data_IF_557073824276
#
_entry.id   IF_557073824276
#
_cell.length_a   1.000
_cell.length_b   1.000
_cell.length_c   1.000
_cell.angle_alpha   90.00
_cell.angle_beta   90.00
_cell.angle_gamma   90.00
#
_symmetry.space_group_name_H-M   'P 1'
#
loop_
_entity.id
_entity.type
_entity.pdbx_description
1 polymer ?
#
# COMPACT_ATOMS: atom_id res chain seq x y z
N UNK A 1 -19.49 4.34 -2.67
CA UNK A 1 -19.59 4.34 -1.59
C UNK A 1 -20.97 4.35 -0.57
N UNK A 2 -22.06 3.51 -0.10
CA UNK A 2 -23.26 3.18 0.43
C UNK A 2 -23.14 4.08 1.77
N UNK A 3 -22.78 5.50 1.75
CA UNK A 3 -23.32 6.49 3.11
C UNK A 3 -22.71 5.97 4.22
N UNK A 4 -22.17 4.86 4.24
CA UNK A 4 -21.33 4.27 5.62
C UNK A 4 -19.83 4.24 5.81
N UNK A 5 -18.96 5.21 6.80
CA UNK A 5 -18.09 4.98 7.04
C UNK A 5 -17.38 3.90 8.04
N UNK A 6 -16.45 2.83 7.69
CA UNK A 6 -15.88 1.64 8.27
C UNK A 6 -14.87 1.97 9.46
N UNK A 7 -14.72 1.53 10.41
CA UNK A 7 -13.26 1.49 11.22
C UNK A 7 -13.09 0.44 10.91
N UNK A 8 -11.46 -0.12 10.32
CA UNK A 8 -11.16 -1.21 10.47
C UNK A 8 -10.41 -1.41 11.69
N UNK A 9 -10.33 -3.04 12.26
CA UNK A 9 -9.62 -3.56 12.70
C UNK A 9 -8.63 -4.46 12.84
N UNK A 10 -7.47 -2.98 12.83
CA UNK A 10 -6.30 -3.16 12.75
C UNK A 10 -5.35 -2.62 11.88
N UNK A 11 -4.13 -2.00 11.86
CA UNK A 11 -3.43 -1.56 10.56
C UNK A 11 -3.17 -1.96 9.14
N UNK A 12 -3.61 -2.48 8.40
CA UNK A 12 -3.63 -2.92 7.53
C UNK A 12 -3.38 -2.43 5.80
N UNK A 13 -1.85 -2.80 5.65
CA UNK A 13 -1.05 -2.49 4.36
C UNK A 13 -0.93 -2.95 3.37
N UNK A 14 -1.29 -2.73 2.08
CA UNK A 14 -1.48 -3.15 0.78
C UNK A 14 0.23 -2.34 0.02
N UNK A 15 0.91 -2.95 -0.16
CA UNK A 15 2.01 -2.41 -1.17
C UNK A 15 2.38 -3.31 -2.32
N UNK A 16 2.83 -2.50 -3.26
CA UNK A 16 2.84 -3.18 -4.64
C UNK A 16 4.43 -3.36 -4.77
N UNK A 17 4.81 -4.52 -5.42
CA UNK A 17 6.58 -4.61 -5.90
C UNK A 17 6.39 -5.47 -7.35
N UNK A 18 7.78 -4.87 -7.94
CA UNK A 18 7.84 -5.51 -9.33
C UNK A 18 8.81 -7.03 -8.77
N UNK A 19 8.49 -7.91 -9.66
CA UNK A 19 9.55 -9.24 -8.84
C UNK A 19 10.97 -9.45 -9.91
N UNK A 20 10.97 -8.24 -11.25
CA UNK A 20 12.11 -8.19 -11.44
C UNK A 20 12.14 -6.62 -12.37
N UNK A 21 12.91 -6.14 -13.04
CA UNK A 21 13.24 -4.91 -13.29
C UNK A 21 13.07 -4.86 -15.61
N UNK A 22 12.40 -6.30 -15.87
CA UNK A 22 11.81 -6.07 -17.03
C UNK A 22 10.56 -5.78 -16.83
N UNK A 23 10.46 -5.38 -18.27
CA UNK A 23 8.69 -4.98 -18.21
C UNK A 23 7.43 -6.49 -18.26
N UNK A 24 8.19 -7.28 -18.32
CA UNK A 24 7.31 -8.46 -18.46
C UNK A 24 7.06 -9.59 -17.02
N UNK A 25 7.97 -8.29 -15.76
CA UNK A 25 7.77 -8.84 -15.14
C UNK A 25 6.84 -8.55 -14.13
N UNK A 26 6.20 -9.91 -13.31
CA UNK A 26 4.78 -9.55 -12.49
C UNK A 26 4.89 -8.74 -11.78
N UNK A 27 3.91 -7.88 -11.78
CA UNK A 27 3.32 -6.92 -10.26
C UNK A 27 2.80 -7.59 -9.37
N UNK A 28 3.70 -7.71 -8.23
CA UNK A 28 2.97 -8.72 -7.13
C UNK A 28 2.65 -7.38 -6.25
N UNK A 29 1.28 -7.86 -5.63
CA UNK A 29 0.43 -6.94 -4.67
C UNK A 29 0.52 -7.84 -3.39
N UNK A 30 0.82 -6.97 -1.99
CA UNK A 30 0.99 -8.19 -0.66
C UNK A 30 0.27 -7.25 0.14
N UNK A 31 -0.87 -7.86 0.81
CA UNK A 31 -0.82 -6.99 1.98
C UNK A 31 -0.75 -7.88 3.48
N UNK A 32 -0.62 -6.75 3.85
CA UNK A 32 -0.05 -7.40 5.71
C UNK A 32 -0.65 -6.23 6.72
N UNK A 33 -1.18 -6.81 7.76
CA UNK A 33 -1.22 -6.48 8.77
C UNK A 33 -0.52 -6.18 9.91
N UNK A 34 -0.28 -5.05 10.19
CA UNK A 34 1.15 -4.43 10.92
C UNK A 34 0.38 -4.47 12.57
N UNK A 35 1.49 -4.91 13.36
CA UNK A 35 1.10 -4.61 14.80
C UNK A 35 1.92 -3.65 15.25
N UNK A 36 1.71 -2.72 15.85
CA UNK A 36 1.96 -1.50 16.63
C UNK A 36 3.44 -2.37 17.27
N UNK A 37 3.02 -2.99 17.99
CA UNK A 37 4.05 -4.07 19.28
C UNK A 37 5.07 -4.42 18.44
N UNK A 38 5.47 -4.66 17.16
CA UNK A 38 6.81 -5.25 16.33
C UNK A 38 7.94 -4.34 17.00
N UNK A 39 8.75 -5.24 16.75
CA UNK A 39 10.42 -4.03 16.68
C UNK A 39 10.43 -3.76 14.81
N UNK A 40 11.12 -3.05 15.10
CA UNK A 40 11.84 -2.48 13.19
C UNK A 40 11.95 -3.80 13.10
N UNK A 41 13.28 -4.47 13.12
CA UNK A 41 14.02 -5.62 12.69
C UNK A 41 12.54 -6.51 12.41
N UNK A 42 11.91 -7.06 12.87
CA UNK A 42 10.28 -7.76 13.42
C UNK A 42 9.76 -7.55 12.09
N UNK A 43 9.11 -6.24 11.88
CA UNK A 43 8.92 -5.83 10.80
C UNK A 43 9.54 -6.27 9.28
N UNK A 44 10.71 -5.43 8.94
CA UNK A 44 11.56 -6.17 8.15
C UNK A 44 11.60 -7.50 7.98
N UNK A 45 11.46 -8.47 8.62
CA UNK A 45 11.89 -9.87 8.64
C UNK A 45 10.22 -10.29 8.07
N UNK A 46 9.02 -9.83 8.51
CA UNK A 46 8.02 -9.83 8.46
C UNK A 46 7.37 -9.43 6.97
N UNK A 47 7.79 -8.17 6.37
CA UNK A 47 7.64 -7.13 5.03
C UNK A 47 8.71 -8.17 3.74
N UNK A 48 10.22 -8.76 4.36
CA UNK A 48 10.80 -9.71 3.88
C UNK A 48 9.90 -10.94 2.78
N UNK A 49 9.73 -11.56 4.54
CA UNK A 49 8.89 -12.88 4.14
C UNK A 49 7.74 -12.82 3.41
N UNK A 50 7.02 -11.54 3.39
CA UNK A 50 5.27 -11.58 2.40
C UNK A 50 5.90 -11.23 0.81
N UNK A 51 7.05 -9.95 1.11
CA UNK A 51 8.15 -9.58 -0.62
C UNK A 51 8.96 -11.43 -1.06
N UNK A 52 9.16 -12.52 -0.62
CA UNK A 52 9.96 -13.51 -0.85
C UNK A 52 8.84 -14.20 -1.62
N UNK A 53 7.81 -14.71 -0.40
CA UNK A 53 6.49 -15.52 -1.02
C UNK A 53 5.76 -14.84 -1.70
N UNK A 54 5.84 -13.43 -1.64
CA UNK A 54 4.84 -12.90 -3.15
C UNK A 54 5.99 -12.96 -4.69
N UNK A 55 7.02 -13.01 -4.31
CA UNK A 55 7.79 -13.26 -5.55
C UNK A 55 8.39 -14.56 -6.01
N UNK A 56 7.68 -15.99 -4.94
CA UNK A 56 8.18 -17.42 -5.47
C UNK A 56 6.48 -17.75 -6.47
N UNK A 57 6.94 -18.87 -6.86
CA UNK A 57 6.04 -18.82 -8.03
C UNK A 57 5.01 -19.53 -7.80
N UNK A 58 4.35 -19.55 -6.30
CA UNK A 58 3.30 -20.41 -5.83
C UNK A 58 1.83 -19.65 -6.24
N UNK A 59 0.51 -19.83 -6.68
CA UNK A 59 0.32 -18.73 -6.87
C UNK A 59 -0.67 -18.14 -5.79
N UNK A 60 -0.71 -16.86 -5.86
CA UNK A 60 -1.42 -16.25 -4.58
C UNK A 60 -2.98 -16.12 -4.65
N UNK A 61 -3.40 -16.64 -3.15
CA UNK A 61 -4.81 -16.58 -2.76
C UNK A 61 -5.60 -15.67 -4.30
N UNK A 62 -5.30 -14.34 -4.59
CA UNK A 62 -5.48 -13.47 -5.50
C UNK A 62 -5.66 -14.51 -6.99
N UNK A 63 -4.20 -15.05 -7.19
CA UNK A 63 -4.12 -15.39 -8.64
C UNK A 63 -4.90 -16.72 -8.56
N UNK A 64 -5.24 -17.88 -7.69
CA UNK A 64 -6.12 -18.54 -7.51
C UNK A 64 -7.48 -18.48 -7.96
N UNK A 65 -7.78 -17.06 -7.29
CA UNK A 65 -9.50 -16.35 -7.49
C UNK A 65 -9.43 -15.88 -8.90
N UNK A 66 -8.47 -15.16 -9.24
CA UNK A 66 -8.42 -14.61 -10.41
C UNK A 66 -8.56 -15.67 -11.90
N UNK A 67 -7.99 -16.71 -11.32
CA UNK A 67 -7.70 -18.22 -12.70
C UNK A 67 -9.13 -18.70 -12.48
N UNK A 68 -9.91 -18.65 -11.29
CA UNK A 68 -10.76 -19.04 -11.46
C UNK A 68 -12.05 -18.31 -11.92
N UNK A 69 -11.95 -17.27 -11.64
CA UNK A 69 -12.74 -16.27 -12.96
C UNK A 69 -12.60 -16.13 -13.85
N UNK A 70 -10.84 -16.70 -14.25
CA UNK A 70 -10.81 -16.66 -16.05
C UNK A 70 -11.38 -17.63 -16.23
N UNK A 71 -11.63 -18.54 -15.79
CA UNK A 71 -12.13 -20.39 -16.07
C UNK A 71 -13.62 -20.06 -16.47
N UNK A 72 -14.46 -18.99 -15.83
CA UNK A 72 -16.03 -18.39 -15.90
C UNK A 72 -16.60 -17.61 -17.11
N UNK A 73 -17.54 -18.19 -18.03
CA UNK A 73 -18.01 -17.25 -19.16
C UNK A 73 -18.20 -16.20 -19.12
N UNK A 74 -17.59 -14.94 -19.88
CA UNK A 74 -18.28 -13.36 -19.48
C UNK A 74 -19.49 -12.66 -19.10
N UNK A 75 -20.48 -14.03 -19.48
CA UNK A 75 -22.25 -13.66 -19.07
C UNK A 75 -21.98 -14.16 -17.44
N UNK A 76 -21.35 -14.88 -16.96
CA UNK A 76 -21.34 -15.41 -15.55
C UNK A 76 -20.63 -14.33 -14.57
N UNK A 77 -19.69 -13.56 -15.19
CA UNK A 77 -18.90 -12.44 -14.27
C UNK A 77 -19.62 -11.54 -14.06
N UNK A 78 -20.31 -10.58 -14.61
CA UNK A 78 -21.29 -9.34 -14.47
C UNK A 78 -22.32 -9.80 -13.31
N UNK A 79 -22.67 -11.08 -13.23
CA UNK A 79 -23.58 -11.07 -12.07
C UNK A 79 -23.15 -11.50 -10.96
N UNK A 80 -21.90 -12.26 -11.00
CA UNK A 80 -20.99 -12.70 -9.61
C UNK A 80 -20.09 -11.59 -9.35
N UNK A 81 -19.62 -10.41 -9.75
CA UNK A 81 -19.17 -9.55 -9.23
C UNK A 81 -20.16 -8.32 -9.03
N UNK A 82 -20.97 -8.14 -9.54
CA UNK A 82 -22.34 -7.48 -8.47
C UNK A 82 -23.05 -8.11 -7.52
N UNK A 83 -23.24 -9.51 -7.60
CA UNK A 83 -22.91 -10.12 -6.19
C UNK A 83 -22.33 -9.91 -5.20
N UNK A 84 -21.00 -10.22 -5.31
CA UNK A 84 -19.60 -9.55 -4.65
C UNK A 84 -20.25 -7.96 -4.19
N UNK A 85 -20.02 -7.14 -4.98
CA UNK A 85 -20.50 -5.94 -4.51
C UNK A 85 -21.54 -5.28 -3.75
N UNK A 86 -22.58 -6.25 -3.55
CA UNK A 86 -23.76 -6.23 -3.12
C UNK A 86 -23.52 -6.83 -1.03
N UNK A 87 -22.70 -8.08 -1.79
CA UNK A 87 -22.62 -8.44 -0.52
C UNK A 87 -21.26 -7.76 0.18
N UNK A 88 -20.35 -7.15 0.03
CA UNK A 88 -19.66 -5.89 0.71
C UNK A 88 -20.51 -4.86 0.99
N UNK A 89 -21.29 -4.19 -0.31
CA UNK A 89 -22.30 -3.37 0.63
C UNK A 89 -23.20 -3.07 1.75
N UNK A 90 -23.62 -4.44 1.39
CA UNK A 90 -24.49 -5.12 3.14
C UNK A 90 -23.76 -5.66 4.17
N UNK A 91 -22.34 -5.65 3.95
CA UNK A 91 -21.59 -5.82 4.92
C UNK A 91 -21.74 -7.31 5.49
N UNK A 92 -21.58 -8.36 4.37
CA UNK A 92 -21.98 -10.01 4.51
C UNK A 92 -20.76 -10.44 3.64
N UNK A 93 -19.88 -9.82 2.96
CA UNK A 93 -18.78 -11.12 2.54
C UNK A 93 -17.98 -11.74 4.00
N UNK A 94 -17.73 -12.45 3.00
CA UNK A 94 -16.89 -13.57 4.01
C UNK A 94 -15.28 -12.99 4.58
N UNK A 95 -15.29 -12.73 5.84
CA UNK A 95 -14.04 -12.34 6.37
C UNK A 95 -12.58 -13.24 5.81
N UNK A 96 -12.52 -14.47 5.06
CA UNK A 96 -11.78 -14.97 4.98
C UNK A 96 -11.57 -13.95 3.41
N UNK A 97 -12.47 -13.90 2.44
CA UNK A 97 -11.94 -12.91 1.46
C UNK A 97 -11.68 -11.78 1.81
N UNK A 98 -12.23 -10.83 2.44
CA UNK A 98 -11.47 -9.34 3.05
C UNK A 98 -9.97 -9.65 3.86
N UNK A 99 -10.07 -10.73 4.43
CA UNK A 99 -8.56 -10.58 5.23
C UNK A 99 -7.65 -10.81 3.99
N UNK A 100 -7.95 -11.84 3.21
CA UNK A 100 -6.83 -11.88 1.48
C UNK A 100 -7.09 -11.10 0.57
N UNK A 101 -7.62 -10.54 0.57
CA UNK A 101 -7.81 -9.24 -0.07
C UNK A 101 -7.16 -7.88 -0.24
N UNK A 102 -6.23 -7.67 -1.45
CA UNK A 102 -5.14 -6.35 -0.79
C UNK A 102 -6.02 -4.99 -1.38
N UNK A 103 -7.24 -4.92 -1.33
CA UNK A 103 -8.07 -4.24 -1.90
C UNK A 103 -8.62 -3.64 -0.49
N UNK A 104 -8.81 -4.43 0.43
CA UNK A 104 -9.46 -3.88 1.86
C UNK A 104 -8.11 -4.13 2.73
N UNK A 105 -7.60 -2.37 2.56
CA UNK A 105 -6.33 -1.95 3.68
C UNK A 105 -6.62 -0.11 3.92
N UNK A 106 -5.59 -0.29 5.00
CA UNK A 106 -5.83 1.06 5.77
C UNK A 106 -5.13 2.21 5.00
N UNK A 107 -4.09 1.26 4.39
CA UNK A 107 -3.08 2.28 3.35
C UNK A 107 -2.48 1.17 2.38
N UNK A 108 -2.71 2.04 1.04
CA UNK A 108 -1.97 1.20 -0.09
C UNK A 108 -0.85 2.20 -0.67
N UNK A 109 0.37 1.46 -0.49
CA UNK A 109 1.93 1.94 -1.21
C UNK A 109 2.62 1.48 -2.38
N UNK A 110 2.70 2.50 -3.38
CA UNK A 110 2.90 1.76 -5.01
C UNK A 110 4.08 2.43 -5.07
N UNK A 111 5.51 1.27 -5.32
CA UNK A 111 6.71 1.98 -5.59
C UNK A 111 6.85 2.06 -7.15
N UNK A 112 6.57 3.28 -7.75
CA UNK A 112 6.66 3.38 -8.99
C UNK A 112 8.41 3.73 -9.62
N UNK A 113 9.18 4.06 -8.17
CA UNK A 113 10.59 4.32 -8.42
C UNK A 113 11.00 2.75 -8.78
N UNK A 114 10.59 1.77 -8.43
CA UNK A 114 11.05 0.88 -9.19
C UNK A 114 10.96 0.41 -10.45
N UNK A 115 10.07 1.12 -11.48
CA UNK A 115 10.39 0.92 -12.93
C UNK A 115 10.58 2.97 -13.07
N UNK A 116 11.76 2.97 -12.29
CA UNK A 116 12.15 4.27 -12.79
C UNK A 116 11.23 5.48 -12.88
N UNK A 117 9.95 5.58 -13.08
CA UNK A 117 9.43 6.30 -12.55
C UNK A 117 9.32 7.42 -11.44
N UNK A 118 8.95 8.68 -11.95
CA UNK A 118 8.11 9.50 -10.69
C UNK A 118 7.24 9.51 -9.90
N UNK A 119 6.98 9.67 -8.38
CA UNK A 119 5.44 9.47 -8.07
C UNK A 119 4.72 10.10 -8.86
N UNK A 120 3.75 9.76 -9.06
CA UNK A 120 2.01 9.74 -9.84
C UNK A 120 1.33 10.51 -8.68
N UNK A 121 0.47 10.85 -9.43
CA UNK A 121 -1.36 10.89 -8.39
C UNK A 121 -1.66 9.68 -8.61
N UNK A 122 -2.53 9.07 -7.66
CA UNK A 122 -3.04 8.00 -7.89
C UNK A 122 -4.38 8.02 -7.13
N UNK A 123 -5.51 8.02 -8.04
CA UNK A 123 -7.25 7.69 -7.26
C UNK A 123 -7.42 6.95 -6.53
N UNK A 124 -8.10 6.94 -5.20
CA UNK A 124 -8.39 6.45 -4.36
C UNK A 124 -9.32 4.86 -4.97
N UNK A 125 -8.86 3.95 -4.20
CA UNK A 125 -9.95 2.66 -4.64
C UNK A 125 -11.21 2.69 -4.19
N UNK A 126 -12.45 2.53 -4.88
CA UNK A 126 -13.25 2.60 -4.21
C UNK A 126 -13.86 0.77 -3.86
N UNK A 127 -13.26 -0.30 -4.53
CA UNK A 127 -13.52 -1.39 -4.20
C UNK A 127 -12.65 -1.97 -3.00
N UNK A 128 -13.26 -2.45 -2.11
CA UNK A 128 -12.51 -3.11 -0.25
C UNK A 128 -12.56 -1.54 0.17
N UNK A 129 -12.62 -0.65 -0.24
CA UNK A 129 -12.37 0.83 0.19
C UNK A 129 -10.54 0.78 0.97
N UNK A 130 -10.25 2.05 0.37
CA UNK A 130 -8.68 2.40 0.73
C UNK A 130 -8.49 3.83 1.20
N UNK A 131 -8.63 4.42 2.24
CA UNK A 131 -8.50 5.99 2.46
C UNK A 131 -7.14 6.57 2.31
N UNK A 132 -6.19 6.21 2.16
CA UNK A 132 -4.90 6.40 1.56
C UNK A 132 -4.12 5.75 0.66
N UNK A 133 -4.05 6.44 -0.31
CA UNK A 133 -2.96 5.93 -1.56
C UNK A 133 -1.87 6.91 -1.17
N UNK A 134 -0.87 6.14 -1.43
CA UNK A 134 0.80 6.51 -1.72
C UNK A 134 1.50 6.22 -2.66
N UNK A 135 1.88 7.12 -3.24
CA UNK A 135 2.86 6.65 -4.30
C UNK A 135 4.52 7.13 -4.03
N UNK A 136 5.78 5.94 -4.16
CA UNK A 136 6.98 6.43 -4.24
C UNK A 136 7.22 6.42 -5.20
N UNK A 137 8.00 7.83 -5.94
CA UNK A 137 8.69 7.75 -7.13
C UNK A 137 10.50 7.13 -6.92
N UNK A 138 11.21 7.46 -8.09
CA UNK A 138 12.36 6.93 -8.24
C UNK A 138 13.30 7.96 -6.92
N UNK A 139 14.18 7.56 -6.46
CA UNK A 139 15.04 8.28 -5.70
C UNK A 139 15.73 8.95 -6.46
N UNK A 140 16.06 10.73 -6.54
CA UNK A 140 16.63 11.27 -6.98
C UNK A 140 17.93 11.85 -6.09
N UNK A 141 19.04 12.46 -6.77
CA UNK A 141 20.10 13.20 -6.00
C UNK A 141 19.53 14.53 -6.14
N UNK A 142 19.06 15.21 -5.14
CA UNK A 142 19.32 16.86 -5.34
C UNK A 142 20.22 17.46 -4.74
N UNK A 143 20.60 18.81 -5.03
CA UNK A 143 21.70 19.80 -4.04
C UNK A 143 20.85 20.81 -3.26
N UNK A 144 21.29 20.27 -2.00
CA UNK A 144 20.59 21.13 -1.15
C UNK A 144 22.23 21.58 -0.44
N UNK A 145 21.95 22.58 0.54
CA UNK A 145 22.67 23.66 1.25
C UNK A 145 22.32 23.78 3.21
N UNK A 146 23.61 23.18 3.17
CA UNK A 146 23.61 22.44 4.57
C UNK A 146 23.34 24.19 5.32
N UNK A 147 23.15 23.86 7.14
CA UNK A 147 22.71 25.12 7.51
C UNK A 147 24.19 25.82 7.95
N UNK A 148 25.22 25.45 7.72
CA UNK A 148 26.77 25.45 7.45
C UNK A 148 26.92 26.62 6.12
N UNK A 149 25.93 26.32 4.83
CA UNK A 149 26.44 26.93 3.60
C UNK A 149 27.36 26.26 3.02
N UNK A 150 27.32 24.59 3.11
CA UNK A 150 28.51 23.46 1.97
C UNK A 150 27.07 23.15 1.00
N UNK A 151 27.46 23.13 0.24
CA UNK A 151 26.65 22.65 -1.13
C UNK A 151 27.08 20.99 -1.19
N UNK A 152 25.83 20.27 -0.25
CA UNK A 152 25.47 18.59 -0.39
C UNK A 152 24.89 18.16 -1.38
N UNK A 153 24.91 16.84 -2.02
CA UNK A 153 23.93 15.69 -2.64
C UNK A 153 23.57 15.04 -1.28
N UNK A 154 22.17 14.89 -1.57
CA UNK A 154 21.64 14.10 -0.77
C UNK A 154 20.43 13.59 -1.29
N UNK A 155 20.10 12.01 -1.34
CA UNK A 155 18.87 11.34 -1.79
C UNK A 155 18.05 11.58 -1.45
N UNK A 156 16.85 12.40 -2.57
CA UNK A 156 15.12 12.73 -2.07
C UNK A 156 14.46 11.92 -2.99
N UNK A 157 13.44 11.76 -2.13
CA UNK A 157 12.17 10.29 -2.17
C UNK A 157 11.14 10.89 -2.65
N UNK A 158 10.36 11.82 -3.74
CA UNK A 158 8.99 12.23 -3.71
C UNK A 158 8.11 11.13 -3.26
N UNK A 159 7.46 11.55 -2.56
CA UNK A 159 6.47 10.69 -2.72
C UNK A 159 4.47 11.64 -2.45
N UNK A 160 3.87 11.20 -3.14
CA UNK A 160 2.70 12.01 -3.39
C UNK A 160 1.45 10.93 -2.49
N UNK A 161 0.30 11.39 -2.30
CA UNK A 161 -0.60 10.72 -1.21
C UNK A 161 -1.76 11.75 -1.70
N UNK A 162 -2.78 10.17 -1.77
CA UNK A 162 -4.17 10.84 -1.85
C UNK A 162 -5.28 10.03 -0.96
N UNK A 163 -6.56 10.89 -0.28
CA UNK A 163 -6.76 11.07 1.00
C UNK A 163 -8.15 10.84 0.74
N UNK A 164 -8.79 9.94 1.55
CA UNK A 164 -10.49 9.96 1.36
C UNK A 164 -11.14 11.45 2.21
N UNK A 165 -11.39 12.16 1.51
CA UNK A 165 -11.79 13.36 2.71
C UNK A 165 -13.12 13.43 3.63
N UNK A 166 -13.78 12.32 3.13
CA UNK A 166 -14.59 11.50 3.94
C UNK A 166 -14.79 11.13 5.36
N UNK A 167 -13.62 10.94 5.40
CA UNK A 167 -12.48 9.96 6.90
C UNK A 167 -11.36 11.65 7.79
N UNK A 168 -10.91 11.89 6.37
CA UNK A 168 -9.51 12.40 6.53
C UNK A 168 -10.02 13.99 6.72
N UNK A 169 -9.47 14.69 7.60
CA UNK A 169 -9.24 16.33 7.56
C UNK A 169 -8.47 16.93 7.32
N UNK A 170 -8.07 17.98 6.34
CA UNK A 170 -6.82 18.26 5.68
C UNK A 170 -5.78 19.19 7.07
N UNK A 171 -6.53 19.19 8.36
CA UNK A 171 -5.56 19.80 9.19
C UNK A 171 -4.27 18.68 9.71
N UNK A 172 -5.51 17.83 10.15
CA UNK A 172 -5.16 16.34 10.86
C UNK A 172 -3.72 15.68 9.92
N UNK A 173 -4.48 15.29 8.66
CA UNK A 173 -3.46 15.19 7.27
C UNK A 173 -2.05 15.96 6.99
N UNK A 174 -2.43 16.91 7.50
CA UNK A 174 -0.69 17.54 7.12
C UNK A 174 0.25 17.72 8.88
N UNK A 175 -0.46 17.89 9.72
CA UNK A 175 0.06 17.30 10.80
C UNK A 175 0.73 15.32 10.72
N UNK A 176 0.04 14.76 10.31
CA UNK A 176 0.38 13.52 10.11
C UNK A 176 1.26 12.91 9.56
N UNK A 177 1.46 14.12 8.13
CA UNK A 177 2.38 14.51 6.73
C UNK A 177 3.51 14.49 7.46
N UNK A 178 3.72 15.63 8.17
CA UNK A 178 5.14 16.31 8.58
C UNK A 178 5.87 15.42 9.72
N UNK A 179 4.74 14.62 10.35
CA UNK A 179 4.60 14.00 11.48
C UNK A 179 6.24 12.42 11.04
N UNK A 180 5.17 11.70 9.83
CA UNK A 180 5.83 11.24 8.92
C UNK A 180 7.20 11.14 8.35
N UNK A 181 7.10 12.69 7.72
CA UNK A 181 8.41 13.00 7.12
C UNK A 181 9.58 13.25 8.10
N UNK A 182 9.35 13.59 9.48
CA UNK A 182 10.42 13.48 10.33
C UNK A 182 10.89 12.45 10.74
N UNK A 183 10.07 11.55 10.67
CA UNK A 183 10.25 9.86 11.13
C UNK A 183 11.55 9.51 10.20
N UNK A 184 10.77 9.62 8.78
CA UNK A 184 11.59 9.13 7.40
C UNK A 184 13.09 9.90 7.23
N UNK A 185 12.82 11.34 7.61
CA UNK A 185 14.20 11.56 7.23
C UNK A 185 15.27 11.90 8.60
N UNK A 186 14.93 11.61 9.66
CA UNK A 186 15.74 10.84 10.64
C UNK A 186 15.23 9.58 11.67
N UNK A 187 15.51 8.29 11.08
CA UNK A 187 14.91 6.88 11.45
C UNK A 187 15.05 6.77 12.99
N UNK A 188 16.81 7.54 12.85
CA UNK A 188 17.04 6.77 14.12
C UNK A 188 16.70 7.47 15.60
N UNK A 189 16.41 8.44 15.26
CA UNK A 189 15.53 9.01 16.43
C UNK A 189 14.24 8.52 17.05
N UNK A 190 13.66 7.88 15.96
CA UNK A 190 12.53 7.36 16.16
C UNK A 190 12.48 5.81 16.59
N UNK A 191 13.69 5.03 16.01
CA UNK A 191 13.50 3.69 16.09
C UNK A 191 14.55 3.28 17.35
N UNK A 192 14.37 3.24 18.27
CA UNK A 192 15.27 2.36 19.50
C UNK A 192 16.56 1.55 19.27
N UNK A 193 17.33 2.10 19.61
CA UNK A 193 18.73 0.74 19.60
C UNK A 193 18.58 -0.05 20.10
N UNK A 194 18.60 -1.50 19.14
CA UNK A 194 18.32 -2.72 19.43
C UNK A 194 16.95 -3.29 19.02
N UNK A 195 15.83 -2.73 18.43
CA UNK A 195 14.22 -3.01 18.09
C UNK A 195 14.78 -3.12 16.10
#
# INVERSE_FOLDING_TARGET
AGGRIYQRRGIWVSFSAKKGKSDDDPIVVVKRQIDPAWSFETLIHHVEGDIARGRSSEPSATDVELSLLFKLPLFLLSPLVRLVMRLDDLGLLPGTFIRNDPMFASVFIANLGSIEMDAGFHHLYEYGNIPIFITAGKVTNEVTTSPEGDITRVPMLTLRYTFDERVEDGLYCLQSLERFRRIVEDPVAFIPEGG
#
